data_IF_567760776474
#
_entry.id   IF_567760776474
#
_cell.length_a   1.000
_cell.length_b   1.000
_cell.length_c   1.000
_cell.angle_alpha   90.00
_cell.angle_beta   90.00
_cell.angle_gamma   90.00
#
_symmetry.space_group_name_H-M   'P 1'
#
loop_
_entity.id
_entity.type
_entity.pdbx_description
1 polymer ?
#
# COMPACT_ATOMS: atom_id res chain seq x y z
N UNK A 1 3.75 -13.34 17.44
CA UNK A 1 2.98 -13.06 16.25
C UNK A 1 3.79 -11.68 15.53
N UNK A 2 3.78 -11.91 14.18
CA UNK A 2 4.59 -10.54 13.98
C UNK A 2 3.60 -9.09 14.32
N UNK A 3 4.03 -8.27 14.37
CA UNK A 3 3.37 -7.17 15.22
C UNK A 3 2.24 -6.57 13.94
N UNK A 4 1.08 -6.34 13.95
CA UNK A 4 0.39 -5.51 12.84
C UNK A 4 1.00 -4.29 12.48
N UNK A 5 1.32 -3.69 11.38
CA UNK A 5 1.41 -2.90 11.31
C UNK A 5 -0.01 -1.53 11.78
N UNK A 6 0.30 -0.56 12.29
CA UNK A 6 -0.77 0.40 12.47
C UNK A 6 -0.61 1.25 11.14
N UNK A 7 -2.15 2.42 10.95
CA UNK A 7 -2.76 2.94 10.11
C UNK A 7 -1.57 3.84 9.68
N UNK A 8 -1.09 4.68 10.25
CA UNK A 8 -0.21 5.73 10.01
C UNK A 8 1.17 4.87 9.18
N UNK A 9 2.04 3.64 9.55
CA UNK A 9 2.90 3.26 9.08
C UNK A 9 2.69 2.64 7.75
N UNK A 10 1.31 2.47 7.68
CA UNK A 10 1.02 1.29 6.31
C UNK A 10 0.89 2.52 5.19
N UNK A 11 0.26 3.78 5.85
CA UNK A 11 0.15 4.99 5.03
C UNK A 11 1.74 5.22 4.29
N UNK A 12 2.66 5.30 4.90
CA UNK A 12 4.26 5.76 4.38
C UNK A 12 4.45 4.97 3.91
N UNK A 13 4.02 3.76 4.02
CA UNK A 13 4.64 2.51 3.55
C UNK A 13 4.08 2.79 2.05
N UNK A 14 2.73 2.77 2.39
CA UNK A 14 1.91 3.24 0.48
C UNK A 14 2.25 4.66 -0.44
N UNK A 15 2.59 5.37 0.22
CA UNK A 15 3.35 7.11 -0.26
C UNK A 15 4.52 6.34 -0.96
N UNK A 16 5.95 5.14 -0.14
CA UNK A 16 6.67 5.22 -0.53
C UNK A 16 6.67 4.06 -1.82
N UNK A 17 5.95 3.29 -1.76
CA UNK A 17 5.58 2.32 -3.12
C UNK A 17 5.00 2.88 -3.82
N UNK A 18 3.94 4.51 -3.79
CA UNK A 18 3.92 5.10 -5.23
C UNK A 18 4.72 6.10 -6.07
N UNK A 19 5.73 6.65 -4.86
CA UNK A 19 6.89 7.39 -5.29
C UNK A 19 7.97 6.53 -6.03
N UNK A 20 7.98 5.37 -5.41
CA UNK A 20 8.34 4.54 -5.94
C UNK A 20 8.27 3.59 -7.76
N UNK A 21 7.25 3.86 -7.62
CA UNK A 21 6.74 3.08 -8.96
C UNK A 21 5.87 4.43 -9.74
N UNK A 22 6.25 5.48 -9.60
CA UNK A 22 5.68 6.70 -10.24
C UNK A 22 3.93 6.24 -10.35
N UNK A 23 3.56 5.79 -9.64
CA UNK A 23 2.05 5.51 -9.76
C UNK A 23 1.07 7.05 -9.71
N UNK A 24 0.21 7.58 -10.41
CA UNK A 24 -0.18 8.33 -10.26
C UNK A 24 -1.75 8.61 -10.74
N UNK A 25 -2.42 7.58 -11.28
CA UNK A 25 -3.51 7.66 -10.99
C UNK A 25 -4.19 5.74 -10.63
N UNK A 26 -5.65 5.69 -10.15
CA UNK A 26 -6.00 4.65 -9.83
C UNK A 26 -6.13 3.24 -10.89
N UNK A 27 -5.56 3.46 -11.91
CA UNK A 27 -5.00 2.83 -13.20
C UNK A 27 -3.52 1.93 -12.55
N UNK A 28 -2.94 2.73 -12.27
CA UNK A 28 -2.08 1.96 -10.86
C UNK A 28 -1.65 1.26 -9.73
N UNK A 29 -2.81 1.10 -9.39
CA UNK A 29 -3.10 0.93 -8.08
C UNK A 29 -3.09 -1.04 -8.66
N UNK A 30 -2.99 -1.61 -9.83
CA UNK A 30 -2.60 -3.24 -9.33
C UNK A 30 -1.15 -2.99 -9.55
N UNK A 31 -0.05 -2.13 -9.79
CA UNK A 31 1.00 -2.35 -9.60
C UNK A 31 1.61 -1.90 -7.75
N UNK A 32 1.05 -1.13 -7.83
CA UNK A 32 0.81 -0.48 -6.06
C UNK A 32 0.73 -2.01 -5.09
N UNK A 33 -0.58 -2.34 -5.71
CA UNK A 33 -0.91 -3.39 -4.49
C UNK A 33 0.08 -5.03 -4.31
N UNK A 34 0.60 -5.15 -5.69
CA UNK A 34 1.35 -6.01 -6.06
C UNK A 34 2.64 -6.08 -5.26
N UNK A 35 3.40 -4.70 -5.37
CA UNK A 35 4.25 -4.37 -4.75
C UNK A 35 4.36 -4.20 -3.24
N UNK A 36 3.32 -3.75 -2.58
CA UNK A 36 2.56 -4.13 -1.34
C UNK A 36 2.57 -5.31 -0.62
N UNK A 37 1.98 -6.13 -1.38
CA UNK A 37 1.90 -7.22 -1.03
C UNK A 37 2.77 -8.27 -1.27
N UNK A 38 4.26 -8.15 -2.00
CA UNK A 38 5.27 -8.77 -2.13
C UNK A 38 6.38 -8.32 -0.73
N UNK A 39 5.80 -7.37 -0.05
CA UNK A 39 6.77 -6.83 1.39
C UNK A 39 6.20 -6.88 2.43
N UNK A 40 4.81 -7.31 3.03
CA UNK A 40 3.66 -7.57 3.41
C UNK A 40 4.18 -8.72 4.52
N UNK A 41 4.46 -9.97 4.22
CA UNK A 41 4.24 -11.19 4.65
C UNK A 41 3.53 -11.34 5.75
N UNK A 42 2.43 -11.00 5.79
CA UNK A 42 1.18 -11.02 6.43
C UNK A 42 1.10 -10.38 7.79
N UNK A 43 1.72 -9.33 7.95
CA UNK A 43 1.50 -8.47 8.62
C UNK A 43 0.78 -6.92 8.19
N UNK A 44 0.16 -6.63 7.03
CA UNK A 44 -0.72 -5.57 6.35
C UNK A 44 -1.97 -6.54 6.10
N UNK A 45 -2.66 -5.64 6.75
CA UNK A 45 -4.47 -5.71 6.20
C UNK A 45 -4.70 -4.79 4.87
N UNK A 46 -5.04 -6.12 3.79
CA UNK A 46 -4.54 -5.95 2.70
C UNK A 46 -6.02 -5.45 2.14
N UNK A 47 -7.20 -5.17 2.87
CA UNK A 47 -8.29 -4.58 2.82
C UNK A 47 -8.32 -3.22 3.31
N UNK A 48 -7.20 -2.74 4.10
CA UNK A 48 -7.30 -1.45 5.01
C UNK A 48 -5.96 -0.58 3.76
N UNK A 49 -5.23 -1.83 3.30
CA UNK A 49 -4.38 -0.91 2.28
C UNK A 49 -5.10 -0.41 0.91
N UNK A 50 -5.80 -1.19 0.31
CA UNK A 50 -7.08 -1.51 -0.64
C UNK A 50 -7.40 0.43 -0.35
N UNK A 51 -7.86 0.39 0.36
CA UNK A 51 -8.57 2.12 0.58
C UNK A 51 -7.62 3.05 0.66
N UNK A 52 -6.81 2.95 1.59
CA UNK A 52 -5.62 3.79 1.26
C UNK A 52 -5.04 4.13 0.10
N UNK A 53 -4.82 2.97 -0.79
CA UNK A 53 -3.91 2.96 -2.08
C UNK A 53 -4.93 3.99 -3.56
N UNK A 54 -6.65 3.91 -2.76
CA UNK A 54 -7.42 4.32 -3.24
C UNK A 54 -7.75 5.41 -3.14
N UNK A 55 -7.26 6.13 -1.99
CA UNK A 55 -7.46 7.38 -1.59
C UNK A 55 -6.58 7.99 -1.96
N UNK A 56 -5.45 7.56 -2.20
CA UNK A 56 -4.31 8.37 -2.63
C UNK A 56 -4.35 8.83 -3.91
N UNK A 57 -4.71 7.86 -5.11
CA UNK A 57 -4.62 7.97 -6.19
C UNK A 57 -5.56 8.40 -6.74
N UNK A 58 -7.11 8.76 -5.88
CA UNK A 58 -8.01 9.31 -6.91
C UNK A 58 -7.67 11.08 -6.74
#
# INVERSE_FOLDING_TARGET
>A
LPEKLDELELTKIIETIISNTGAETIQDMGRVMAKLKGQSQGSIDMKIASNIVKEILL
#
